data_IF_274641542435
#
_entry.id   IF_274641542435
#
_cell.length_a   1.000
_cell.length_b   1.000
_cell.length_c   1.000
_cell.angle_alpha   90.00
_cell.angle_beta   90.00
_cell.angle_gamma   90.00
#
_symmetry.space_group_name_H-M   'P 1'
#
loop_
_entity.id
_entity.type
_entity.pdbx_description
1 polymer ?
#
# COMPACT_ATOMS: atom_id res chain seq x y z
N UNK A 1 28.33 -12.28 41.27
CA UNK A 1 29.39 -11.25 40.53
C UNK A 1 28.52 -10.02 41.03
N UNK A 2 29.12 -9.12 41.96
CA UNK A 2 28.54 -7.82 42.47
C UNK A 2 29.49 -7.07 42.18
N UNK A 3 29.34 -6.13 41.59
CA UNK A 3 29.52 -5.19 40.86
C UNK A 3 29.54 -3.55 41.87
N UNK A 4 30.46 -3.75 42.41
CA UNK A 4 30.88 -2.27 43.56
C UNK A 4 30.96 -1.31 42.26
N UNK A 5 30.05 -0.53 42.17
CA UNK A 5 30.74 0.70 41.78
C UNK A 5 31.22 1.89 42.20
N UNK A 6 32.31 1.95 42.13
CA UNK A 6 33.16 3.14 43.09
C UNK A 6 32.44 3.88 42.19
N UNK A 7 31.52 5.12 43.64
CA UNK A 7 31.00 6.68 43.26
C UNK A 7 32.02 7.47 42.76
N UNK A 8 32.89 7.47 43.12
CA UNK A 8 34.65 8.45 42.98
C UNK A 8 35.10 8.32 41.76
N UNK A 9 34.80 7.26 40.84
CA UNK A 9 35.38 7.21 39.94
C UNK A 9 34.54 7.59 38.65
N UNK A 10 33.13 8.11 39.15
CA UNK A 10 31.91 8.78 38.32
C UNK A 10 31.42 9.63 38.72
N UNK A 11 31.84 10.73 39.19
CA UNK A 11 31.14 11.58 39.75
C UNK A 11 30.44 12.57 38.92
N UNK A 12 29.26 12.42 39.00
CA UNK A 12 28.58 13.67 37.74
C UNK A 12 28.31 14.90 38.31
N UNK A 13 29.22 16.18 37.70
CA UNK A 13 28.68 16.94 37.88
C UNK A 13 27.20 17.69 37.48
N UNK A 14 26.70 18.51 38.14
CA UNK A 14 25.35 19.33 37.61
C UNK A 14 25.67 20.45 36.93
N UNK A 15 25.82 20.63 35.25
CA UNK A 15 26.57 21.61 34.78
C UNK A 15 25.38 22.75 34.61
N UNK A 16 23.73 22.40 34.89
CA UNK A 16 22.57 22.99 34.81
C UNK A 16 21.53 23.57 35.66
N UNK A 17 20.69 23.95 36.16
CA UNK A 17 19.76 24.02 37.18
C UNK A 17 18.67 23.85 36.04
N UNK A 18 17.71 23.65 35.88
CA UNK A 18 16.24 23.75 35.21
C UNK A 18 15.57 24.44 35.09
N UNK A 19 15.66 25.59 36.42
CA UNK A 19 14.91 26.81 36.66
C UNK A 19 16.67 28.36 35.57
N UNK A 20 17.76 27.46 35.47
CA UNK A 20 18.51 28.74 34.97
C UNK A 20 18.80 28.32 33.16
N UNK A 21 17.83 27.25 33.23
CA UNK A 21 17.61 26.90 31.88
C UNK A 21 16.23 27.85 31.24
N UNK A 22 15.24 27.37 31.95
CA UNK A 22 14.12 28.47 31.71
C UNK A 22 14.37 30.09 31.75
N UNK A 23 15.57 30.23 32.42
CA UNK A 23 15.43 32.15 32.50
C UNK A 23 16.48 32.82 31.55
N UNK A 24 17.43 31.22 30.74
CA UNK A 24 17.99 31.77 29.67
C UNK A 24 17.62 31.53 28.42
N UNK A 25 16.21 31.62 28.24
CA UNK A 25 15.69 30.89 27.26
C UNK A 25 15.28 31.89 26.40
N UNK A 26 16.18 31.75 24.80
CA UNK A 26 16.46 32.91 24.52
C UNK A 26 14.69 33.24 23.33
N UNK A 27 13.69 34.32 23.26
CA UNK A 27 12.53 34.17 22.90
C UNK A 27 12.23 33.90 21.80
N UNK A 28 11.40 32.92 21.56
CA UNK A 28 11.13 31.91 20.38
C UNK A 28 10.83 33.02 19.62
N UNK A 29 11.48 32.92 17.76
CA UNK A 29 11.15 33.98 16.49
C UNK A 29 9.63 33.94 16.72
N UNK A 30 8.71 35.06 16.42
CA UNK A 30 7.31 35.41 16.42
C UNK A 30 7.44 34.07 14.49
N UNK A 31 6.87 33.45 14.47
CA UNK A 31 6.27 32.55 13.45
C UNK A 31 5.46 33.40 12.79
N UNK A 32 5.65 34.15 11.40
CA UNK A 32 4.61 34.77 10.70
C UNK A 32 3.28 34.37 10.98
N UNK A 33 2.68 34.86 11.46
CA UNK A 33 0.78 34.87 11.75
C UNK A 33 0.43 35.41 10.43
N UNK A 34 -0.07 34.83 9.56
CA UNK A 34 -1.49 35.68 8.97
C UNK A 34 -2.60 36.40 9.89
N UNK A 35 -2.51 37.70 9.44
CA UNK A 35 -3.31 38.64 10.33
C UNK A 35 -4.63 37.97 10.10
N UNK A 36 -5.79 37.59 10.83
CA UNK A 36 -7.07 37.73 10.70
C UNK A 36 -7.82 38.75 10.55
N UNK A 37 -8.13 39.20 9.58
CA UNK A 37 -9.46 40.58 9.50
C UNK A 37 -10.69 40.13 10.23
N UNK A 38 -11.01 40.95 11.34
CA UNK A 38 -12.47 40.73 11.89
C UNK A 38 -13.21 41.07 10.98
N UNK A 39 -14.40 40.02 10.99
CA UNK A 39 -15.84 40.65 10.97
C UNK A 39 -16.25 38.99 11.76
N UNK A 40 -17.19 39.42 12.69
CA UNK A 40 -17.88 38.78 13.91
C UNK A 40 -18.97 38.26 13.15
N UNK A 41 -19.43 36.96 13.36
CA UNK A 41 -20.33 35.97 13.62
C UNK A 41 -20.45 34.76 13.71
N UNK A 42 -20.75 34.09 15.01
CA UNK A 42 -21.84 32.95 14.81
C UNK A 42 -21.00 31.68 14.93
N UNK A 43 -20.80 31.27 16.41
CA UNK A 43 -20.45 30.00 17.21
C UNK A 43 -21.31 28.81 16.31
N UNK A 44 -20.26 27.71 16.17
CA UNK A 44 -20.47 26.16 16.46
C UNK A 44 -19.49 25.52 16.12
N UNK A 45 -18.82 25.40 17.72
CA UNK A 45 -17.85 24.48 17.65
C UNK A 45 -17.28 23.53 16.88
N UNK A 46 -16.87 23.75 15.99
CA UNK A 46 -16.61 22.57 15.11
C UNK A 46 -14.79 22.23 15.15
N UNK A 47 -14.66 20.67 15.75
CA UNK A 47 -13.10 20.36 16.10
C UNK A 47 -12.75 20.32 15.07
N UNK A 48 -11.02 21.49 15.12
CA UNK A 48 -10.10 21.46 14.59
C UNK A 48 -9.63 20.18 13.89
N UNK A 49 -9.93 19.11 13.04
CA UNK A 49 -9.86 17.60 12.58
C UNK A 49 -8.91 17.65 11.98
N UNK A 50 -7.55 17.32 12.44
CA UNK A 50 -6.52 17.40 11.65
C UNK A 50 -6.52 16.18 11.11
N UNK A 51 -6.40 16.39 9.46
CA UNK A 51 -6.64 15.80 8.46
C UNK A 51 -5.63 16.66 7.37
N UNK A 52 -4.27 16.98 7.56
CA UNK A 52 -3.77 17.12 6.84
C UNK A 52 -3.04 16.15 5.66
N UNK A 53 -3.73 14.86 5.99
CA UNK A 53 -3.47 13.86 4.77
C UNK A 53 -4.62 14.01 3.58
N UNK A 54 -4.05 14.33 2.30
CA UNK A 54 -5.43 14.21 1.29
C UNK A 54 -5.94 13.65 1.25
N UNK A 55 -7.76 13.50 1.80
CA UNK A 55 -8.26 12.63 2.10
C UNK A 55 -8.44 11.67 0.12
N UNK A 56 -8.34 10.21 0.35
CA UNK A 56 -8.77 9.47 -0.78
C UNK A 56 -10.25 10.25 -1.39
N UNK A 57 -10.40 10.62 -2.74
CA UNK A 57 -11.79 10.57 -3.15
C UNK A 57 -12.14 9.29 -3.58
N UNK A 58 -13.37 9.11 -2.73
CA UNK A 58 -13.94 7.92 -3.34
C UNK A 58 -15.04 8.26 -3.96
N UNK A 59 -15.73 7.35 -4.56
CA UNK A 59 -16.83 8.31 -6.16
C UNK A 59 -17.73 6.35 -5.86
N UNK A 60 -19.23 6.57 -5.33
CA UNK A 60 -19.94 5.67 -5.78
C UNK A 60 -20.19 5.18 -6.93
N UNK A 61 -20.85 3.92 -7.06
CA UNK A 61 -21.37 3.41 -8.15
C UNK A 61 -22.56 4.28 -8.90
N UNK A 62 -23.37 4.81 -8.03
CA UNK A 62 -24.42 5.82 -8.07
C UNK A 62 -23.68 7.28 -8.81
N UNK A 63 -23.15 7.80 -8.32
CA UNK A 63 -22.02 9.05 -8.93
C UNK A 63 -21.90 8.29 -10.56
N UNK A 64 -20.87 7.62 -10.66
CA UNK A 64 -20.84 7.35 -12.03
C UNK A 64 -21.58 7.05 -12.69
N UNK A 65 -23.25 6.20 -12.41
CA UNK A 65 -23.93 6.21 -13.23
C UNK A 65 -24.88 7.23 -13.44
N UNK A 66 -24.71 8.95 -12.79
CA UNK A 66 -24.89 9.24 -12.74
C UNK A 66 -23.90 10.42 -13.79
N UNK A 67 -23.11 10.49 -13.91
CA UNK A 67 -22.27 10.58 -14.73
C UNK A 67 -22.80 10.55 -16.42
N UNK A 68 -22.46 8.65 -16.32
CA UNK A 68 -22.95 8.67 -17.53
C UNK A 68 -24.07 9.11 -18.15
N UNK A 69 -25.20 8.74 -17.35
CA UNK A 69 -26.65 9.16 -18.12
C UNK A 69 -26.52 10.67 -18.14
N UNK A 70 -25.79 11.68 -17.82
CA UNK A 70 -24.99 12.99 -18.05
C UNK A 70 -24.60 12.83 -19.48
N UNK A 71 -23.37 12.05 -19.58
CA UNK A 71 -22.63 12.13 -20.81
C UNK A 71 -23.68 11.23 -22.06
N UNK A 72 -24.13 10.55 -21.58
CA UNK A 72 -24.31 9.48 -23.04
C UNK A 72 -26.48 10.28 -23.34
N UNK A 73 -26.93 10.57 -22.07
CA UNK A 73 -28.35 10.82 -22.56
C UNK A 73 -28.59 12.60 -22.88
N UNK A 74 -27.59 12.83 -22.27
CA UNK A 74 -27.51 14.60 -22.66
C UNK A 74 -26.63 14.75 -23.65
N UNK A 75 -25.60 14.27 -24.23
CA UNK A 75 -24.65 14.30 -24.88
C UNK A 75 -23.42 15.15 -24.69
N UNK A 76 -23.32 15.59 -23.18
CA UNK A 76 -22.44 16.34 -22.50
C UNK A 76 -20.74 15.73 -22.80
N UNK A 77 -19.98 17.25 -22.99
CA UNK A 77 -18.32 16.40 -23.11
C UNK A 77 -18.39 16.13 -21.29
N UNK A 78 -17.53 15.48 -21.19
CA UNK A 78 -16.75 14.58 -20.09
C UNK A 78 -16.59 15.56 -18.81
N UNK A 79 -16.20 16.93 -19.22
CA UNK A 79 -15.33 17.82 -18.51
C UNK A 79 -16.80 18.80 -17.80
N UNK A 80 -17.69 18.97 -18.91
CA UNK A 80 -19.16 19.10 -18.91
C UNK A 80 -20.02 18.77 -17.64
N UNK A 81 -19.82 17.07 -17.73
CA UNK A 81 -20.57 16.72 -16.55
C UNK A 81 -19.92 16.41 -15.61
N UNK A 82 -18.76 16.33 -16.10
CA UNK A 82 -18.11 16.17 -14.65
C UNK A 82 -18.41 17.37 -13.32
N UNK A 83 -18.12 18.28 -13.89
CA UNK A 83 -18.46 19.93 -13.52
C UNK A 83 -19.67 20.04 -12.64
N UNK A 84 -20.72 19.26 -13.56
CA UNK A 84 -21.87 19.15 -12.48
C UNK A 84 -22.10 18.30 -11.75
N UNK A 85 -21.49 17.37 -11.68
CA UNK A 85 -21.34 16.46 -10.55
C UNK A 85 -20.12 16.69 -9.59
N UNK A 86 -19.55 17.82 -9.52
CA UNK A 86 -18.47 17.96 -8.83
C UNK A 86 -17.41 16.63 -8.99
N UNK A 87 -17.72 15.94 -9.83
CA UNK A 87 -16.39 14.89 -9.98
C UNK A 87 -15.13 15.81 -10.57
N UNK A 88 -13.63 15.28 -10.13
CA UNK A 88 -12.72 16.12 -10.82
C UNK A 88 -12.26 15.58 -12.18
N UNK A 89 -12.81 16.29 -13.10
CA UNK A 89 -12.42 16.17 -14.55
C UNK A 89 -11.59 15.05 -15.20
N UNK A 90 -10.33 15.09 -14.55
CA UNK A 90 -9.35 14.16 -15.04
C UNK A 90 -10.10 12.67 -14.81
N UNK A 91 -10.70 12.26 -13.63
CA UNK A 91 -11.21 10.99 -13.27
C UNK A 91 -12.75 10.43 -14.40
N UNK A 92 -13.64 11.53 -14.46
CA UNK A 92 -14.64 11.44 -15.79
C UNK A 92 -14.07 11.52 -16.63
N UNK A 93 -13.02 11.81 -17.44
CA UNK A 93 -12.35 11.56 -18.81
C UNK A 93 -11.39 9.95 -18.37
N UNK A 94 -11.37 9.34 -17.16
CA UNK A 94 -10.39 7.82 -17.40
C UNK A 94 -11.60 7.23 -17.49
N UNK A 95 -13.02 7.56 -16.96
CA UNK A 95 -14.20 6.90 -17.13
C UNK A 95 -14.52 6.52 -18.19
N UNK A 96 -14.50 7.31 -19.16
CA UNK A 96 -15.09 7.16 -20.38
C UNK A 96 -13.76 6.65 -21.42
N UNK A 97 -12.60 6.52 -21.21
CA UNK A 97 -11.66 5.96 -21.66
C UNK A 97 -11.63 4.58 -21.68
N UNK A 98 -12.11 3.89 -19.89
CA UNK A 98 -12.22 2.49 -19.69
C UNK A 98 -13.42 2.13 -20.09
N UNK A 99 -14.45 3.27 -19.92
CA UNK A 99 -15.69 2.44 -20.83
C UNK A 99 -15.56 1.80 -22.02
N UNK A 100 -15.22 3.02 -23.22
CA UNK A 100 -14.76 2.33 -24.73
C UNK A 100 -13.57 1.16 -24.27
N UNK A 101 -12.85 1.13 -23.39
CA UNK A 101 -11.85 -0.07 -23.49
C UNK A 101 -12.61 -1.65 -23.18
N UNK A 102 -13.26 -1.36 -22.16
CA UNK A 102 -13.82 -2.87 -21.02
C UNK A 102 -15.16 -2.16 -20.19
N UNK A 103 -16.61 -1.88 -20.93
CA UNK A 103 -17.52 -1.52 -20.33
C UNK A 103 -17.84 -2.41 -19.06
N UNK A 104 -18.08 -3.82 -19.21
CA UNK A 104 -18.55 -4.11 -18.45
C UNK A 104 -17.38 -4.86 -17.19
N UNK A 105 -16.38 -4.31 -17.38
CA UNK A 105 -15.40 -4.41 -16.17
C UNK A 105 -15.12 -3.10 -15.27
N UNK A 106 -15.88 -1.96 -16.00
CA UNK A 106 -15.77 -0.82 -15.21
C UNK A 106 -16.54 -0.74 -13.88
N UNK A 107 -17.74 -1.15 -13.74
CA UNK A 107 -18.60 -1.34 -12.74
C UNK A 107 -18.08 -2.35 -11.49
N UNK A 108 -17.62 -3.39 -12.11
CA UNK A 108 -17.11 -4.52 -11.81
C UNK A 108 -16.06 -4.74 -10.79
N UNK A 109 -16.06 -4.63 -9.48
CA UNK A 109 -15.36 -4.45 -8.20
C UNK A 109 -13.97 -5.93 -8.08
N UNK A 110 -13.26 -5.93 -8.96
CA UNK A 110 -11.91 -6.41 -9.50
C UNK A 110 -11.72 -6.80 -7.75
N UNK A 111 -12.02 -8.05 -7.87
CA UNK A 111 -11.25 -9.10 -6.70
C UNK A 111 -9.55 -8.32 -6.44
N UNK A 112 -9.14 -7.61 -5.14
CA UNK A 112 -7.95 -7.25 -5.07
C UNK A 112 -7.08 -8.25 -4.66
N UNK A 113 -6.70 -9.54 -5.84
CA UNK A 113 -5.67 -10.23 -5.79
C UNK A 113 -4.36 -9.34 -5.89
N UNK A 114 -4.02 -9.56 -4.69
CA UNK A 114 -2.73 -9.75 -4.18
C UNK A 114 -1.75 -10.31 -4.63
N UNK A 115 -0.55 -10.18 -4.30
CA UNK A 115 0.94 -11.05 -4.54
C UNK A 115 0.23 -12.22 -4.67
N UNK A 116 0.24 -13.41 -5.22
CA UNK A 116 0.57 -14.42 -4.58
C UNK A 116 1.43 -15.08 -3.90
N UNK A 117 1.19 -16.17 -2.92
CA UNK A 117 1.78 -16.37 -1.60
C UNK A 117 2.89 -17.15 -2.30
N UNK A 118 4.50 -17.10 -1.85
CA UNK A 118 5.19 -17.82 -2.25
C UNK A 118 5.32 -19.19 -2.13
N UNK A 119 4.57 -19.60 -0.44
CA UNK A 119 4.15 -20.78 0.37
C UNK A 119 2.82 -20.84 -0.29
N UNK A 120 2.71 -21.87 -1.07
CA UNK A 120 1.61 -22.48 -1.28
C UNK A 120 0.86 -23.84 -0.52
N UNK A 121 -0.08 -24.20 -0.52
CA UNK A 121 -0.72 -25.44 0.59
C UNK A 121 0.15 -26.42 0.59
N UNK A 122 1.15 -27.06 -0.73
CA UNK A 122 2.17 -28.50 -0.17
C UNK A 122 3.15 -27.96 0.70
N UNK A 123 3.60 -26.74 0.82
CA UNK A 123 4.68 -26.31 1.25
C UNK A 123 4.25 -26.03 2.99
N UNK A 124 2.71 -26.11 3.46
CA UNK A 124 2.14 -25.86 4.54
C UNK A 124 1.74 -27.18 5.26
N UNK A 125 1.19 -28.41 4.19
CA UNK A 125 1.73 -29.75 4.82
C UNK A 125 3.15 -30.57 4.87
N UNK A 126 3.77 -29.64 4.26
CA UNK A 126 5.59 -30.08 4.21
C UNK A 126 6.10 -29.94 5.91
N UNK A 127 5.46 -28.27 6.36
CA UNK A 127 5.94 -28.08 7.31
C UNK A 127 5.04 -28.25 8.99
N UNK A 128 3.69 -28.80 8.30
CA UNK A 128 2.98 -29.20 9.58
C UNK A 128 3.63 -30.57 10.28
N UNK A 129 3.73 -31.48 8.39
CA UNK A 129 4.21 -33.14 9.11
C UNK A 129 5.33 -32.84 10.13
N UNK A 130 6.53 -31.86 9.69
CA UNK A 130 8.08 -31.99 10.31
C UNK A 130 7.88 -31.67 11.78
N UNK A 131 7.05 -30.46 12.14
CA UNK A 131 6.99 -30.29 13.11
C UNK A 131 5.94 -31.00 13.89
N UNK A 132 5.22 -31.97 13.29
CA UNK A 132 4.73 -33.28 14.25
C UNK A 132 5.53 -34.26 14.65
N UNK A 133 6.37 -34.62 13.50
CA UNK A 133 7.48 -35.20 13.69
C UNK A 133 8.63 -35.11 15.16
N UNK A 134 8.56 -33.58 15.01
CA UNK A 134 10.08 -32.75 15.52
C UNK A 134 9.16 -31.78 16.23
N UNK A 135 8.93 -31.66 17.75
CA UNK A 135 7.98 -30.46 18.24
C UNK A 135 9.71 -29.80 18.76
N UNK A 136 10.16 -30.27 18.55
CA UNK A 136 11.41 -29.46 19.25
C UNK A 136 12.51 -28.46 18.34
N UNK A 137 12.18 -28.96 17.03
CA UNK A 137 12.57 -28.51 15.69
C UNK A 137 13.02 -26.73 16.17
N UNK A 138 14.20 -25.96 15.65
CA UNK A 138 14.23 -25.04 15.55
C UNK A 138 14.02 -24.34 14.14
N UNK A 139 13.64 -23.14 14.21
CA UNK A 139 12.92 -22.39 13.17
C UNK A 139 14.22 -22.72 11.43
N UNK A 140 15.65 -22.60 12.08
CA UNK A 140 16.43 -22.75 11.04
C UNK A 140 16.62 -24.26 10.41
N UNK A 141 16.03 -24.97 11.51
CA UNK A 141 16.10 -26.44 10.81
C UNK A 141 14.86 -26.56 10.21
N UNK A 142 13.60 -26.00 10.31
CA UNK A 142 12.76 -26.17 9.67
C UNK A 142 12.56 -25.34 8.02
N UNK A 143 13.38 -24.30 7.79
CA UNK A 143 13.48 -23.74 7.02
C UNK A 143 14.73 -24.16 5.47
N UNK A 144 15.65 -25.17 6.47
CA UNK A 144 16.53 -26.08 6.14
C UNK A 144 15.98 -26.97 5.22
N UNK A 145 14.92 -27.75 5.86
CA UNK A 145 14.03 -28.58 5.75
C UNK A 145 12.96 -28.45 4.70
N UNK A 146 12.65 -27.37 4.86
CA UNK A 146 11.76 -26.55 3.41
C UNK A 146 12.29 -26.17 2.30
N UNK A 147 13.88 -25.61 2.35
CA UNK A 147 14.53 -25.52 1.41
C UNK A 147 15.12 -26.65 0.68
N UNK A 148 15.34 -27.86 1.26
CA UNK A 148 16.03 -29.00 0.97
C UNK A 148 14.27 -29.43 -0.41
N UNK A 149 13.54 -30.10 0.76
CA UNK A 149 12.53 -29.93 -0.28
C UNK A 149 11.83 -29.75 -1.35
N UNK A 150 12.27 -28.24 -1.51
CA UNK A 150 11.73 -27.40 -2.59
C UNK A 150 12.89 -26.18 -3.06
N UNK A 151 13.66 -26.82 -4.14
CA UNK A 151 14.66 -26.08 -4.62
C UNK A 151 13.93 -24.84 -5.35
N UNK A 152 12.76 -24.23 -5.76
CA UNK A 152 12.47 -23.60 -6.23
C UNK A 152 12.04 -22.50 -5.59
N UNK A 153 12.01 -22.48 -3.87
CA UNK A 153 12.11 -21.23 -3.22
C UNK A 153 13.27 -20.81 -2.79
N UNK A 154 13.49 -19.50 -3.71
CA UNK A 154 14.48 -19.17 -3.15
C UNK A 154 14.13 -17.83 -1.87
N UNK A 155 14.11 -18.09 -1.02
CA UNK A 155 13.74 -17.13 0.34
C UNK A 155 15.33 -16.93 1.16
N UNK A 156 15.23 -15.39 0.82
CA UNK A 156 16.87 -14.41 1.06
C UNK A 156 16.26 -14.44 2.12
N UNK A 157 17.84 -14.67 2.94
CA UNK A 157 17.41 -14.84 4.57
C UNK A 157 17.64 -13.05 5.29
N UNK A 158 17.78 -12.21 4.18
CA UNK A 158 17.74 -10.86 4.83
C UNK A 158 16.54 -9.87 4.13
N UNK A 159 15.25 -9.96 4.63
CA UNK A 159 14.21 -8.84 3.81
C UNK A 159 13.24 -9.47 2.52
N UNK A 160 11.79 -9.90 2.93
CA UNK A 160 11.15 -10.25 2.00
C UNK A 160 11.30 -9.37 0.61
N UNK A 161 11.86 -9.39 0.14
CA UNK A 161 11.88 -8.82 -1.42
C UNK A 161 11.70 -10.03 -2.00
N UNK A 162 10.71 -9.79 -3.31
CA UNK A 162 10.15 -10.61 -3.93
C UNK A 162 10.55 -11.59 -4.96
N UNK A 163 10.79 -12.91 -4.51
CA UNK A 163 11.72 -13.59 -5.33
C UNK A 163 10.90 -13.45 -6.29
N UNK A 164 11.33 -13.60 -7.84
CA UNK A 164 11.13 -13.52 -9.19
C UNK A 164 10.75 -15.36 -9.81
N UNK A 165 9.77 -15.84 -9.91
CA UNK A 165 9.45 -16.85 -11.14
C UNK A 165 9.77 -16.76 -12.33
N UNK A 166 11.33 -17.43 -12.21
CA UNK A 166 11.18 -17.59 -14.08
C UNK A 166 10.44 -18.47 -14.68
N UNK A 167 9.18 -17.83 -16.01
CA UNK A 167 8.10 -18.78 -16.44
C UNK A 167 9.27 -19.64 -18.00
N UNK A 168 9.28 -20.84 -17.52
CA UNK A 168 10.04 -22.17 -18.58
C UNK A 168 8.87 -21.37 -19.71
N UNK A 169 9.02 -21.28 -20.90
CA UNK A 169 8.59 -21.76 -22.23
C UNK A 169 9.07 -22.89 -22.73
N UNK A 170 8.06 -23.33 -22.45
CA UNK A 170 8.11 -24.84 -23.37
C UNK A 170 6.88 -24.91 -23.91
N UNK A 171 6.34 -24.67 -25.17
CA UNK A 171 5.35 -24.79 -25.97
C UNK A 171 5.88 -25.07 -27.47
N UNK A 172 6.48 -26.14 -27.87
CA UNK A 172 6.32 -27.16 -29.03
C UNK A 172 6.16 -26.31 -30.51
N UNK A 173 7.13 -26.47 -31.11
CA UNK A 173 7.05 -26.65 -32.56
C UNK A 173 6.88 -27.67 -33.00
N UNK A 174 5.29 -28.21 -33.69
CA UNK A 174 5.61 -29.16 -34.62
C UNK A 174 4.57 -28.32 -35.70
N UNK A 175 5.59 -28.11 -36.73
CA UNK A 175 5.36 -27.68 -38.39
C UNK A 175 4.59 -28.90 -38.75
N UNK A 176 3.49 -29.09 -39.08
CA UNK A 176 2.58 -29.55 -40.34
C UNK A 176 3.15 -28.70 -41.57
N UNK A 177 3.75 -29.83 -42.09
CA UNK A 177 4.16 -28.97 -43.77
C UNK A 177 3.07 -29.08 -44.70
N UNK A 178 3.10 -28.81 -45.33
CA UNK A 178 1.78 -28.62 -47.05
C UNK A 178 2.59 -29.90 -47.51
N UNK A 179 1.08 -30.86 -47.68
CA UNK A 179 0.52 -32.02 -48.91
C UNK A 179 0.27 -31.62 -50.35
N UNK A 180 0.99 -31.50 -50.75
CA UNK A 180 0.49 -30.87 -52.11
C UNK A 180 -0.55 -32.39 -52.56
N UNK A 181 -1.69 -32.35 -54.07
CA UNK A 181 -2.34 -32.72 -54.77
C UNK A 181 -2.64 -34.33 -54.88
N UNK A 182 -3.99 -34.83 -55.34
CA UNK A 182 -3.51 -35.46 -56.43
C UNK A 182 -5.36 -36.25 -56.41
N UNK A 183 -5.87 -36.26 -57.79
CA UNK A 183 -7.37 -36.29 -58.18
C UNK A 183 -8.13 -35.07 -57.98
#
# INVERSE_FOLDING_TARGET
>A
MDLVVDEKLFAIETLSSQTQFLKNKPPERPNPAMHPTAVERNSEDVDMELCSKRRYTFYSDEEKTRFFHLFFSKSLSASAAARQLGIHVRTAQRWVKHHYEDPESFFEKKKKTGRHRILGEEHEQCLLNYIDENPSAVLTEVMGYLLQNFADLTVSRTIPVCGKKQRGKDSAEVRLGPKVAAN
#
